data_IF_444133788319
#
_entry.id   IF_444133788319
#
_cell.length_a   1.000
_cell.length_b   1.000
_cell.length_c   1.000
_cell.angle_alpha   90.00
_cell.angle_beta   90.00
_cell.angle_gamma   90.00
#
_symmetry.space_group_name_H-M   'P 1'
#
loop_
_entity.id
_entity.type
_entity.pdbx_description
1 polymer ?
#
# COMPACT_ATOMS: atom_id res chain seq x y z
N UNK A 1 30.20 -31.40 -17.22
CA UNK A 1 30.76 -30.12 -16.61
C UNK A 1 29.87 -28.87 -16.95
N UNK A 2 29.56 -28.46 -18.41
CA UNK A 2 29.21 -27.47 -18.69
C UNK A 2 27.49 -27.32 -18.67
N UNK A 3 26.97 -28.48 -19.10
CA UNK A 3 25.45 -28.43 -18.38
C UNK A 3 25.29 -28.30 -17.06
N UNK A 4 25.60 -29.07 -16.25
CA UNK A 4 25.72 -28.83 -14.89
C UNK A 4 26.00 -27.54 -14.11
N UNK A 5 26.94 -26.57 -14.83
CA UNK A 5 27.10 -25.45 -14.21
C UNK A 5 25.88 -24.43 -15.29
N UNK A 6 25.57 -24.92 -16.27
CA UNK A 6 24.50 -23.69 -17.10
C UNK A 6 23.25 -24.38 -15.95
N UNK A 7 22.80 -25.60 -15.85
CA UNK A 7 21.96 -25.58 -14.31
C UNK A 7 21.76 -25.16 -13.33
N UNK A 8 22.95 -25.27 -12.68
CA UNK A 8 22.85 -24.94 -11.45
C UNK A 8 23.42 -23.08 -11.47
N UNK A 9 23.16 -22.20 -12.58
CA UNK A 9 23.13 -20.77 -12.77
C UNK A 9 21.54 -20.53 -12.89
N UNK A 10 20.46 -21.05 -13.63
CA UNK A 10 19.44 -21.30 -14.12
C UNK A 10 18.74 -21.40 -12.81
N UNK A 11 19.05 -22.04 -11.81
CA UNK A 11 18.14 -22.60 -10.65
C UNK A 11 19.09 -21.15 -9.81
N UNK A 12 19.87 -20.62 -9.49
CA UNK A 12 20.38 -19.47 -8.84
C UNK A 12 18.87 -18.28 -9.28
N UNK A 13 19.42 -17.83 -10.68
CA UNK A 13 18.63 -17.01 -11.48
C UNK A 13 17.17 -17.17 -10.98
N UNK A 14 16.78 -18.50 -11.01
CA UNK A 14 15.28 -18.79 -11.00
C UNK A 14 14.97 -18.29 -9.20
N UNK A 15 15.61 -18.87 -8.00
CA UNK A 15 15.66 -18.11 -6.57
C UNK A 15 15.96 -16.75 -6.46
N UNK A 16 16.80 -15.66 -6.95
CA UNK A 16 16.91 -14.58 -6.83
C UNK A 16 15.35 -13.36 -7.28
N UNK A 17 14.89 -14.29 -8.18
CA UNK A 17 13.58 -13.78 -9.26
C UNK A 17 12.35 -14.03 -8.15
N UNK A 18 12.44 -15.37 -7.34
CA UNK A 18 11.37 -15.65 -6.78
C UNK A 18 11.64 -14.52 -5.15
N UNK A 19 12.66 -14.55 -4.21
CA UNK A 19 12.85 -13.80 -3.26
C UNK A 19 12.42 -11.88 -4.10
N UNK A 20 12.78 -11.84 -4.85
CA UNK A 20 12.58 -10.38 -5.77
C UNK A 20 11.08 -10.24 -5.69
N UNK A 21 10.31 -10.80 -6.05
CA UNK A 21 8.95 -10.83 -6.26
C UNK A 21 8.32 -10.49 -5.13
N UNK A 22 8.48 -11.83 -4.35
CA UNK A 22 8.10 -11.98 -2.88
C UNK A 22 7.75 -10.47 -2.12
N UNK A 23 9.48 -10.37 -2.03
CA UNK A 23 9.60 -9.29 -1.46
C UNK A 23 8.99 -7.75 -1.59
N UNK A 24 8.63 -8.05 -2.88
CA UNK A 24 8.42 -6.19 -3.77
C UNK A 24 6.56 -6.76 -3.49
N UNK A 25 5.71 -7.95 -3.41
CA UNK A 25 4.60 -7.95 -3.38
C UNK A 25 4.12 -7.91 -1.51
N UNK A 26 5.28 -8.44 -0.79
CA UNK A 26 4.82 -8.11 0.58
C UNK A 26 4.90 -6.98 0.96
N UNK A 27 5.55 -5.61 0.36
CA UNK A 27 6.34 -4.19 1.03
C UNK A 27 4.64 -3.44 0.39
N UNK A 28 4.26 -4.08 -0.75
CA UNK A 28 3.09 -3.22 -1.69
C UNK A 28 2.04 -3.40 -0.71
N UNK A 29 1.96 -4.41 -0.55
CA UNK A 29 0.46 -4.91 0.27
C UNK A 29 0.43 -4.36 1.68
N UNK A 30 1.59 -4.44 2.61
CA UNK A 30 1.73 -3.98 3.82
C UNK A 30 1.30 -2.14 3.66
N UNK A 31 2.14 -1.36 2.36
CA UNK A 31 1.72 -0.32 2.13
C UNK A 31 0.18 0.21 1.87
N UNK A 32 -0.86 -1.01 1.27
CA UNK A 32 -1.91 -0.62 1.23
C UNK A 32 -3.13 -1.01 1.96
N UNK A 33 -2.40 -2.16 3.11
CA UNK A 33 -3.04 -2.43 4.32
C UNK A 33 -3.24 -1.34 5.03
N UNK A 34 -1.69 -0.18 5.04
CA UNK A 34 -1.87 0.49 6.37
C UNK A 34 -2.75 1.87 5.57
N UNK A 35 -2.72 2.11 4.54
CA UNK A 35 -3.46 2.99 3.77
C UNK A 35 -4.97 3.26 3.90
N UNK A 36 -5.82 1.69 3.78
CA UNK A 36 -6.80 1.08 3.89
C UNK A 36 -7.51 1.36 5.48
N UNK A 37 -6.39 0.79 6.28
CA UNK A 37 -6.66 1.06 7.39
C UNK A 37 -7.09 2.77 7.85
N UNK A 38 -6.11 3.28 7.64
CA UNK A 38 -6.09 4.72 8.09
C UNK A 38 -7.31 5.37 7.22
N UNK A 39 -7.45 5.17 6.09
CA UNK A 39 -9.32 5.80 5.53
C UNK A 39 -10.01 5.14 6.48
N UNK A 40 -10.60 3.88 6.46
CA UNK A 40 -11.56 3.50 7.54
C UNK A 40 -11.64 4.27 9.09
N UNK A 41 -10.54 4.57 9.30
CA UNK A 41 -10.49 5.40 10.92
C UNK A 41 -10.91 6.51 10.91
N UNK A 42 -10.44 7.35 9.43
CA UNK A 42 -11.02 8.45 9.02
C UNK A 42 -12.16 8.67 8.58
N UNK A 43 -13.03 7.65 7.84
CA UNK A 43 -13.89 7.85 7.72
C UNK A 43 -14.66 7.67 8.72
N UNK A 44 -14.90 6.73 9.44
CA UNK A 44 -15.35 6.55 11.20
C UNK A 44 -15.35 7.53 11.56
N UNK A 45 -14.60 8.26 12.00
CA UNK A 45 -14.35 9.44 12.82
C UNK A 45 -15.10 10.53 12.03
N UNK A 46 -15.26 10.91 10.97
CA UNK A 46 -16.18 11.89 10.62
C UNK A 46 -17.88 11.15 10.42
N UNK A 47 -17.83 9.97 9.97
CA UNK A 47 -19.79 9.56 10.16
C UNK A 47 -20.14 9.97 11.54
N UNK A 48 -19.28 9.71 12.43
CA UNK A 48 -19.74 9.89 13.62
C UNK A 48 -19.91 11.72 14.31
N UNK A 49 -19.28 12.49 13.45
CA UNK A 49 -18.85 13.68 13.62
C UNK A 49 -19.21 14.72 13.28
N UNK A 50 -20.31 14.03 12.22
CA UNK A 50 -20.66 14.83 10.62
C UNK A 50 -22.08 14.33 10.85
N UNK A 51 -23.22 15.25 10.48
CA UNK A 51 -24.87 15.15 10.69
C UNK A 51 -24.71 14.53 8.98
N UNK A 52 -24.57 14.98 7.78
CA UNK A 52 -24.76 14.90 6.57
C UNK A 52 -23.59 14.72 5.97
N UNK A 53 -22.57 13.12 6.75
CA UNK A 53 -22.00 12.90 5.89
C UNK A 53 -22.02 11.48 5.28
N UNK A 54 -21.97 11.16 3.79
CA UNK A 54 -22.03 9.72 3.01
C UNK A 54 -20.38 9.08 3.00
N UNK A 55 -19.45 9.72 2.54
CA UNK A 55 -17.91 9.34 1.79
C UNK A 55 -17.05 9.96 2.17
N UNK A 56 -16.31 9.29 2.17
CA UNK A 56 -14.75 10.06 1.94
C UNK A 56 -14.13 9.06 1.05
N UNK A 57 -13.24 9.87 0.10
CA UNK A 57 -12.25 9.31 -0.29
C UNK A 57 -10.80 9.73 -0.52
N UNK A 58 -10.04 9.35 -0.29
CA UNK A 58 -8.74 9.74 -0.30
C UNK A 58 -7.67 9.48 -1.33
N UNK A 59 -7.34 11.28 -1.78
CA UNK A 59 -7.32 11.27 -3.65
C UNK A 59 -5.64 11.05 -3.48
N UNK A 60 -4.90 11.63 -2.64
CA UNK A 60 -3.44 11.34 -2.18
C UNK A 60 -2.77 10.91 -1.25
N UNK A 61 -1.86 10.04 -1.58
CA UNK A 61 -0.92 9.88 -0.07
C UNK A 61 0.26 10.07 -0.78
N UNK A 62 1.00 11.19 0.46
CA UNK A 62 1.93 11.41 0.30
C UNK A 62 3.21 11.32 1.72
N UNK A 63 4.24 10.82 1.39
CA UNK A 63 5.34 10.36 2.46
C UNK A 63 5.56 11.32 3.57
N UNK A 64 5.47 11.55 4.32
CA UNK A 64 5.79 12.56 5.39
C UNK A 64 7.15 12.48 5.39
N UNK A 65 8.05 13.89 5.50
CA UNK A 65 9.41 13.69 6.11
C UNK A 65 9.57 13.11 7.91
N UNK A 66 8.92 12.95 8.46
CA UNK A 66 8.50 12.31 9.74
C UNK A 66 7.92 10.77 9.87
N UNK A 67 8.26 9.98 8.25
CA UNK A 67 8.59 8.06 8.18
C UNK A 67 6.60 8.26 8.24
N UNK A 68 5.75 9.08 8.72
CA UNK A 68 4.30 8.38 8.37
C UNK A 68 4.05 8.84 7.07
N UNK A 69 2.75 8.32 6.59
CA UNK A 69 1.69 8.69 5.70
C UNK A 69 0.66 9.95 6.08
N UNK A 70 0.93 11.00 5.24
CA UNK A 70 0.44 11.85 5.88
C UNK A 70 -0.90 11.76 4.10
N UNK A 71 -2.31 11.59 4.72
CA UNK A 71 -3.07 12.45 3.72
C UNK A 71 -2.92 13.52 3.45
N UNK A 72 -2.74 14.21 2.22
CA UNK A 72 -2.62 15.38 2.07
C UNK A 72 -3.66 16.19 1.31
N UNK A 73 -4.68 15.18 0.94
CA UNK A 73 -6.07 15.78 0.30
C UNK A 73 -6.94 15.00 1.00
N UNK A 74 -8.07 15.08 1.44
CA UNK A 74 -9.20 14.55 1.46
C UNK A 74 -9.92 15.19 0.66
N UNK A 75 -11.18 14.54 -0.17
CA UNK A 75 -12.25 14.94 -0.65
C UNK A 75 -13.24 14.21 0.03
N UNK A 76 -13.94 15.47 0.43
CA UNK A 76 -15.24 14.77 1.29
C UNK A 76 -16.60 15.17 0.33
N UNK A 77 -17.54 14.01 0.25
CA UNK A 77 -18.59 14.73 -0.39
C UNK A 77 -19.61 14.87 0.96
N UNK A 78 -20.26 15.53 0.44
CA UNK A 78 -21.35 16.54 1.50
C UNK A 78 -22.34 16.58 0.60
N UNK A 79 -23.63 16.04 0.71
CA UNK A 79 -24.97 16.78 0.41
C UNK A 79 -25.61 17.80 0.69
N UNK A 80 -25.05 18.72 -0.21
CA UNK A 80 -25.99 20.54 0.05
C UNK A 80 -27.27 19.79 0.06
#
# INVERSE_FOLDING_TARGET
MKAKIIILIFIIILILTFIGLGGYTLNKNKKETYITTQEKRIDLYFKHNLKNYQTMKINNFKKSPMKGYLSMVILMMIKL
#
